data_IF_035582356829
#
_entry.id   IF_035582356829
#
_cell.length_a   1.000
_cell.length_b   1.000
_cell.length_c   1.000
_cell.angle_alpha   90.00
_cell.angle_beta   90.00
_cell.angle_gamma   90.00
#
_symmetry.space_group_name_H-M   'P 1'
#
loop_
_entity.id
_entity.type
_entity.pdbx_description
1 polymer ?
#
# COMPACT_ATOMS: atom_id res chain seq x y z
N UNK A 1 11.43 -3.94 -4.92
CA UNK A 1 10.32 -4.40 -4.10
C UNK A 1 9.47 -3.52 -4.02
N UNK A 2 8.15 -3.95 -4.14
CA UNK A 2 6.83 -3.03 -3.89
C UNK A 2 5.73 -3.92 -2.83
N UNK A 3 5.46 -3.13 -1.75
CA UNK A 3 4.50 -3.37 -0.97
C UNK A 3 3.09 -2.80 -1.63
N UNK A 4 2.07 -3.80 -1.91
CA UNK A 4 0.72 -3.65 -2.96
C UNK A 4 -0.13 -3.41 -1.42
N UNK A 5 -0.66 -2.16 -1.79
CA UNK A 5 -1.89 -1.88 -0.75
C UNK A 5 -3.32 -2.23 -1.25
N UNK A 6 -4.38 -2.37 -0.54
CA UNK A 6 -6.12 -2.72 -0.60
C UNK A 6 -5.79 -1.68 -1.73
N UNK A 7 -5.89 -0.43 -1.68
CA UNK A 7 -6.62 0.55 -2.78
C UNK A 7 -6.03 0.19 -3.95
N UNK A 8 -4.83 -0.11 -4.30
CA UNK A 8 -4.55 -0.39 -5.21
C UNK A 8 -4.88 -1.79 -5.95
N UNK A 9 -4.59 -3.38 -4.61
CA UNK A 9 -5.13 -4.13 -5.25
C UNK A 9 -7.12 -4.44 -5.75
N UNK A 10 -7.67 -3.65 -5.27
CA UNK A 10 -9.21 -3.97 -5.17
C UNK A 10 -9.34 -3.09 -6.94
N UNK A 11 -8.09 -2.79 -7.51
CA UNK A 11 -8.20 -1.86 -8.86
C UNK A 11 -7.27 -2.56 -10.06
N UNK A 12 -6.59 -3.17 -9.69
CA UNK A 12 -5.71 -4.23 -10.72
C UNK A 12 -6.16 -4.88 -11.75
N UNK A 13 -7.92 -4.81 -11.47
CA UNK A 13 -8.23 -5.30 -12.81
C UNK A 13 -9.47 -4.66 -13.66
N UNK A 14 -9.48 -3.25 -13.17
CA UNK A 14 -9.88 -1.98 -13.52
C UNK A 14 -10.20 -2.32 -15.18
N UNK A 15 -11.04 -2.22 -15.78
CA UNK A 15 -10.95 -2.09 -17.52
C UNK A 15 -10.11 -0.72 -17.71
N UNK A 16 -10.63 0.07 -17.19
CA UNK A 16 -9.90 1.83 -16.95
C UNK A 16 -8.85 1.76 -16.31
N UNK A 17 -7.79 0.99 -15.97
CA UNK A 17 -6.51 0.88 -15.99
C UNK A 17 -5.83 1.06 -17.60
N UNK A 18 -4.97 1.57 -17.09
CA UNK A 18 -4.58 1.83 -18.68
C UNK A 18 -3.19 0.37 -19.31
N UNK A 19 -3.13 0.05 -20.32
CA UNK A 19 -3.24 -1.28 -20.59
C UNK A 19 -1.41 -1.60 -20.50
N UNK A 20 -0.74 -0.21 -20.83
CA UNK A 20 0.73 -0.57 -20.92
C UNK A 20 0.84 -0.58 -19.06
N UNK A 21 0.18 0.10 -18.23
CA UNK A 21 0.44 -0.46 -16.81
C UNK A 21 -0.05 -1.37 -16.24
N UNK A 22 -1.24 -1.85 -16.43
CA UNK A 22 -1.44 -3.02 -16.43
C UNK A 22 -1.00 -4.36 -16.55
N UNK A 23 0.35 -3.94 -17.58
CA UNK A 23 1.26 -5.18 -17.96
C UNK A 23 2.46 -5.14 -17.43
N UNK A 24 2.57 -3.42 -17.07
CA UNK A 24 3.61 -3.46 -15.83
C UNK A 24 3.54 -4.44 -15.24
N UNK A 25 2.67 -4.09 -14.31
CA UNK A 25 2.50 -4.26 -12.63
C UNK A 25 2.27 -5.87 -13.01
N UNK A 26 1.63 -6.55 -13.71
CA UNK A 26 1.61 -8.08 -14.34
C UNK A 26 2.70 -8.63 -14.32
N UNK A 27 3.96 -8.23 -14.67
CA UNK A 27 5.38 -8.15 -15.26
C UNK A 27 5.80 -8.42 -13.50
N UNK A 28 5.48 -7.43 -12.69
CA UNK A 28 6.24 -6.72 -11.88
C UNK A 28 6.21 -8.17 -10.37
N UNK A 29 4.64 -8.50 -11.16
CA UNK A 29 3.70 -9.45 -10.43
C UNK A 29 4.59 -10.95 -10.71
N UNK A 30 4.44 -11.32 -12.04
CA UNK A 30 5.19 -12.65 -12.45
C UNK A 30 6.98 -12.78 -11.89
N UNK A 31 7.42 -11.38 -11.66
CA UNK A 31 8.92 -11.34 -11.34
C UNK A 31 9.15 -11.70 -9.79
N UNK A 32 7.83 -11.90 -8.66
CA UNK A 32 8.06 -11.57 -7.51
C UNK A 32 8.28 -10.37 -7.01
N UNK A 33 8.10 -9.50 -7.25
CA UNK A 33 8.82 -7.68 -7.41
C UNK A 33 7.82 -7.32 -6.10
N UNK A 34 6.18 -7.82 -6.61
CA UNK A 34 4.98 -7.68 -5.89
C UNK A 34 5.09 -8.01 -4.53
N UNK A 35 4.27 -7.46 -3.53
CA UNK A 35 4.76 -8.22 -2.29
C UNK A 35 3.32 -7.84 -1.26
N UNK A 36 2.78 -8.39 -0.50
CA UNK A 36 2.14 -8.45 0.17
C UNK A 36 2.55 -8.31 1.95
N UNK A 37 1.06 -7.75 2.46
CA UNK A 37 1.68 -7.81 4.17
C UNK A 37 0.45 -7.66 4.82
N UNK A 38 0.55 -8.21 6.28
CA UNK A 38 -0.49 -8.35 7.17
C UNK A 38 -1.81 -7.59 7.08
N UNK A 39 -1.85 -6.24 7.14
CA UNK A 39 -2.57 -4.81 6.51
C UNK A 39 -2.85 -5.07 5.43
N UNK A 40 -2.63 -6.09 4.37
CA UNK A 40 -3.00 -5.73 3.00
C UNK A 40 -4.31 -7.24 3.05
N UNK A 41 -3.89 -8.31 4.03
CA UNK A 41 -4.35 -9.50 4.18
C UNK A 41 -5.73 -9.90 4.87
N UNK A 42 -5.99 -8.23 6.00
CA UNK A 42 -6.46 -8.15 6.86
C UNK A 42 -8.02 -7.12 5.94
N UNK A 43 -7.53 -6.61 5.39
CA UNK A 43 -8.25 -5.38 4.39
C UNK A 43 -9.40 -5.91 3.44
N UNK A 44 -8.11 -7.11 3.10
CA UNK A 44 -9.21 -7.51 1.73
C UNK A 44 -9.97 -8.58 2.34
N UNK A 45 -9.52 -9.10 3.25
CA UNK A 45 -10.73 -10.65 3.78
C UNK A 45 -11.61 -9.67 4.87
N UNK A 46 -11.73 -8.63 5.00
CA UNK A 46 -12.63 -8.08 6.18
C UNK A 46 -14.13 -7.61 5.74
N UNK A 47 -14.08 -8.40 4.61
CA UNK A 47 -15.58 -8.25 3.78
C UNK A 47 -16.02 -9.60 3.19
N UNK A 48 -17.55 -9.64 3.19
CA UNK A 48 -18.33 -10.91 3.35
C UNK A 48 -17.65 -11.45 1.98
N UNK A 49 -17.26 -11.20 1.30
CA UNK A 49 -16.95 -12.23 -0.01
C UNK A 49 -15.41 -12.07 0.11
N UNK A 50 -14.72 -13.09 -0.15
CA UNK A 50 -13.31 -13.20 -0.63
C UNK A 50 -12.97 -12.78 -1.98
N UNK A 51 -11.64 -12.21 -2.34
CA UNK A 51 -11.52 -12.03 -2.90
C UNK A 51 -11.41 -12.64 -4.27
N UNK A 52 -11.34 -12.62 -5.44
CA UNK A 52 -11.22 -13.89 -6.30
C UNK A 52 -9.47 -14.12 -6.39
N UNK A 53 -8.55 -13.28 -6.13
CA UNK A 53 -7.39 -13.43 -5.93
C UNK A 53 -6.70 -13.66 -4.63
N UNK A 54 -6.08 -14.36 -4.30
CA UNK A 54 -5.79 -14.35 -2.21
C UNK A 54 -4.04 -13.86 -2.74
N UNK A 55 -4.70 -13.04 -1.72
CA UNK A 55 -3.02 -11.82 -1.80
C UNK A 55 -1.90 -12.24 -1.11
N UNK A 56 -2.31 -13.48 -0.21
CA UNK A 56 -1.42 -14.40 0.12
C UNK A 56 -0.70 -15.41 -0.49
N UNK A 57 -1.31 -15.57 -2.04
CA UNK A 57 -0.30 -16.32 -2.54
C UNK A 57 0.91 -15.42 -2.96
N UNK A 58 1.47 -13.69 -2.82
CA UNK A 58 2.50 -13.27 -2.99
C UNK A 58 3.45 -13.03 -2.06
N UNK A 59 5.29 -12.72 -2.15
CA UNK A 59 5.71 -12.63 -1.04
C UNK A 59 5.48 -11.85 -0.10
N UNK A 60 5.44 -12.22 0.98
CA UNK A 60 4.64 -11.64 2.25
C UNK A 60 6.36 -11.05 3.11
N UNK A 61 5.92 -9.95 2.92
CA UNK A 61 6.97 -8.82 4.03
C UNK A 61 6.17 -8.82 5.61
N UNK A 62 7.16 -9.36 6.64
CA UNK A 62 6.72 -9.45 7.65
C UNK A 62 6.56 -8.49 8.61
N UNK A 63 5.86 -7.70 9.38
CA UNK A 63 5.99 -6.86 10.45
C UNK A 63 7.22 -7.00 11.77
N UNK A 64 8.08 -6.38 11.77
CA UNK A 64 9.11 -5.95 13.04
C UNK A 64 8.60 -5.29 13.81
N UNK A 65 9.33 -5.39 15.57
CA UNK A 65 9.15 -4.05 16.31
C UNK A 65 9.45 -3.10 15.97
N UNK A 66 9.91 -2.84 15.02
CA UNK A 66 10.75 -1.40 14.43
C UNK A 66 9.60 -1.12 13.62
N UNK A 67 9.12 -1.62 13.03
CA UNK A 67 7.78 -1.09 11.91
C UNK A 67 6.65 -0.98 12.66
N UNK A 68 6.10 -1.60 13.83
CA UNK A 68 4.79 -1.07 14.84
C UNK A 68 5.53 -0.27 15.46
N UNK A 69 7.11 0.74 15.94
CA UNK A 69 7.15 1.53 16.27
C UNK A 69 7.22 2.74 15.49
N UNK A 70 7.30 2.71 14.51
CA UNK A 70 7.46 3.50 13.37
C UNK A 70 6.23 4.16 12.56
N UNK A 71 5.29 2.76 12.92
CA UNK A 71 3.60 3.14 12.31
C UNK A 71 3.15 3.96 13.08
N UNK A 72 3.40 4.33 14.60
CA UNK A 72 2.82 5.19 15.59
C UNK A 72 3.24 6.59 15.31
N UNK A 73 4.87 6.44 15.33
CA UNK A 73 5.66 7.92 14.53
C UNK A 73 5.35 8.24 13.49
N UNK A 74 5.26 7.93 12.50
CA UNK A 74 4.34 8.16 11.18
C UNK A 74 2.94 8.77 11.38
N UNK A 75 2.13 8.25 12.34
CA UNK A 75 1.07 8.41 12.59
C UNK A 75 1.23 10.36 13.29
N UNK A 76 2.02 10.03 14.83
CA UNK A 76 2.15 11.01 15.53
C UNK A 76 2.62 12.93 14.48
N UNK A 77 3.45 12.23 13.16
CA UNK A 77 3.80 13.16 12.47
C UNK A 77 2.81 13.61 11.34
N UNK A 78 2.01 12.74 11.02
CA UNK A 78 0.83 13.73 10.19
C UNK A 78 -0.15 14.22 11.41
N UNK A 79 -0.12 13.58 12.37
CA UNK A 79 -0.95 14.74 12.94
C UNK A 79 -0.61 15.88 13.23
N UNK A 80 0.63 16.39 13.94
CA UNK A 80 1.15 17.14 13.97
C UNK A 80 1.46 18.30 12.83
N UNK A 81 0.94 18.06 11.55
CA UNK A 81 1.17 18.78 10.27
C UNK A 81 -0.50 18.96 9.90
N UNK A 82 -1.44 18.55 11.03
CA UNK A 82 -2.86 18.43 10.60
C UNK A 82 -3.40 17.98 9.66
N UNK A 83 -2.80 16.85 9.16
CA UNK A 83 -2.97 15.70 7.60
C UNK A 83 -3.65 14.43 8.06
N UNK A 84 -3.92 13.71 9.25
CA UNK A 84 -4.35 12.55 9.60
C UNK A 84 -5.55 11.94 9.48
N UNK A 85 -6.49 13.15 9.73
CA UNK A 85 -7.70 13.06 9.34
C UNK A 85 -8.49 12.72 7.83
N UNK A 86 -9.03 10.99 7.93
CA UNK A 86 -9.16 9.95 6.91
C UNK A 86 -7.89 9.12 6.59
N UNK A 87 -7.11 9.37 7.20
CA UNK A 87 -5.81 8.27 6.98
C UNK A 87 -6.39 6.87 7.73
N UNK A 88 -6.56 5.78 7.21
CA UNK A 88 -6.83 4.31 7.83
C UNK A 88 -5.52 4.33 8.66
N UNK A 89 -5.58 3.69 10.05
CA UNK A 89 -4.70 3.57 11.02
C UNK A 89 -3.36 2.09 10.41
N UNK A 90 -4.26 0.92 9.39
CA UNK A 90 -3.56 0.46 8.32
C UNK A 90 -2.68 0.57 7.47
N UNK A 91 -3.04 1.97 7.09
CA UNK A 91 -1.93 2.70 6.07
C UNK A 91 -0.68 3.25 6.83
N UNK A 92 -0.69 3.89 8.10
CA UNK A 92 0.57 3.81 9.23
C UNK A 92 1.29 2.25 9.05
N UNK A 93 0.74 1.39 9.41
CA UNK A 93 1.82 0.05 9.55
C UNK A 93 2.37 -0.54 7.92
N UNK A 94 1.23 -0.42 7.33
CA UNK A 94 1.88 -0.79 5.32
C UNK A 94 2.91 0.33 5.08
N UNK A 95 3.30 1.36 5.38
CA UNK A 95 3.81 2.62 5.19
C UNK A 95 5.33 2.22 5.81
N UNK A 96 5.22 1.73 7.58
CA UNK A 96 6.68 1.27 8.19
C UNK A 96 6.80 0.04 7.51
N UNK A 97 5.88 -0.97 7.08
CA UNK A 97 6.37 -2.27 6.97
C UNK A 97 7.25 -1.63 5.61
N UNK A 98 7.13 -1.32 4.75
CA UNK A 98 7.55 -0.57 3.30
C UNK A 98 8.72 -0.45 3.73
N UNK A 99 9.01 0.73 4.85
CA UNK A 99 10.15 1.75 4.93
C UNK A 99 11.47 0.28 5.26
N UNK A 100 10.48 -0.24 6.47
CA UNK A 100 11.62 -1.28 6.84
C UNK A 100 11.94 -2.45 5.78
N UNK A 101 11.67 -2.66 4.79
CA UNK A 101 12.20 -3.70 4.02
C UNK A 101 12.59 -3.00 2.76
N UNK A 102 12.96 -1.85 3.21
CA UNK A 102 13.52 -0.93 1.74
C UNK A 102 12.35 -1.36 0.46
N UNK A 103 11.02 -1.30 0.28
CA UNK A 103 9.77 -1.56 -0.39
C UNK A 103 9.52 0.35 -0.96
N UNK A 104 9.31 0.31 -1.89
CA UNK A 104 8.61 0.97 -2.55
C UNK A 104 6.81 0.91 -2.26
N UNK A 105 5.88 1.84 -2.12
CA UNK A 105 4.07 1.58 -1.86
C UNK A 105 3.38 1.57 -2.75
N UNK A 106 3.26 0.45 -3.41
CA UNK A 106 1.73 0.62 -4.57
C UNK A 106 0.75 0.86 -4.24
N UNK A 107 -0.09 1.74 -4.45
CA UNK A 107 -1.44 2.26 -3.88
C UNK A 107 -2.25 3.05 -4.58
N UNK A 108 -3.54 3.42 -4.15
CA UNK A 108 -4.71 4.22 -5.22
C UNK A 108 -4.57 4.58 -4.03
N UNK A 109 -5.08 5.61 -3.20
CA UNK A 109 -5.18 6.12 -1.80
C UNK A 109 -4.39 7.63 -1.54
N UNK A 110 -4.97 8.66 -1.10
CA UNK A 110 -4.54 10.21 -1.04
C UNK A 110 -3.83 10.19 0.50
N UNK A 111 -4.28 9.05 1.06
CA UNK A 111 -3.46 8.89 2.55
C UNK A 111 -2.22 8.78 2.33
N UNK A 112 -1.51 8.12 1.40
CA UNK A 112 0.04 7.48 0.70
C UNK A 112 0.71 8.77 0.39
N UNK A 113 0.30 9.67 -0.21
CA UNK A 113 0.82 10.82 -0.47
C UNK A 113 1.01 11.80 0.33
N UNK A 114 0.20 11.76 1.47
CA UNK A 114 -0.13 12.95 2.91
C UNK A 114 1.30 11.91 3.44
N UNK A 115 1.10 10.82 3.45
CA UNK A 115 2.47 10.65 4.47
C UNK A 115 3.68 10.69 3.69
N UNK A 116 4.00 10.94 2.35
CA UNK A 116 5.54 10.77 1.56
C UNK A 116 5.15 12.46 1.55
N UNK A 117 4.34 13.39 1.65
CA UNK A 117 4.20 15.07 1.17
C UNK A 117 5.20 15.61 2.83
N UNK A 118 4.17 14.57 3.98
CA UNK A 118 4.17 15.31 5.41
C UNK A 118 4.39 14.92 6.78
N UNK A 119 5.34 13.76 6.08
CA UNK A 119 6.56 13.13 7.28
C UNK A 119 8.13 12.51 6.58
N UNK A 120 8.93 11.99 7.50
CA UNK A 120 10.14 11.51 7.39
C UNK A 120 10.04 10.17 6.28
N UNK A 121 8.90 10.08 5.99
CA UNK A 121 8.76 8.59 5.39
C UNK A 121 9.59 8.33 4.09
N UNK A 122 10.73 7.54 4.48
CA UNK A 122 11.81 7.00 3.34
C UNK A 122 11.18 6.15 2.26
N UNK A 123 10.23 5.59 2.64
CA UNK A 123 9.71 4.41 1.16
C UNK A 123 9.11 5.28 0.30
N UNK A 124 9.20 4.68 -0.94
CA UNK A 124 9.08 5.79 -2.41
C UNK A 124 7.28 5.70 -2.19
N UNK A 125 6.36 6.24 -2.73
CA UNK A 125 4.86 5.87 -2.17
C UNK A 125 4.65 6.39 -3.84
N UNK A 126 3.66 5.42 -4.62
CA UNK A 126 3.35 4.92 -6.21
C UNK A 126 2.16 4.49 -6.45
N UNK A 127 1.34 5.72 -6.60
CA UNK A 127 0.51 5.37 -7.17
C UNK A 127 0.04 4.32 -8.36
N UNK A 128 -0.81 4.00 -8.29
CA UNK A 128 -1.07 2.68 -9.18
C UNK A 128 -1.83 3.46 -10.76
N UNK A 129 -2.38 4.82 -10.41
CA UNK A 129 -2.68 5.04 -11.28
C UNK A 129 -3.38 6.86 -10.91
N UNK A 130 -2.97 7.24 -12.19
CA UNK A 130 -3.71 9.13 -11.44
C UNK A 130 -4.64 8.99 -10.83
N UNK A 131 -4.62 9.57 -9.38
CA UNK A 131 -6.03 9.87 -8.32
C UNK A 131 -6.97 10.23 -8.69
N UNK A 132 -8.76 9.43 -8.62
CA UNK A 132 -9.28 9.95 -9.40
C UNK A 132 -10.03 9.12 -10.82
N UNK A 133 -9.00 8.90 -11.15
CA UNK A 133 -8.92 8.37 -12.61
C UNK A 133 -9.66 6.98 -12.64
N UNK A 134 -9.44 5.83 -11.74
CA UNK A 134 -10.02 4.46 -11.53
C UNK A 134 -11.37 4.86 -10.86
N UNK A 135 -12.06 3.62 -10.65
CA UNK A 135 -13.51 3.61 -9.80
C UNK A 135 -13.27 3.36 -8.37
#
# INVERSE_FOLDING_TARGET
>A
LLLLDASAFWRLGSPQLDEARHREVADWIARGLVTASTPLMLETRAGRVLPPVDPGELPLLWITERAERRAADLQDQLRSAHQHLGVPPLDYLAAAIAEDHGAAILHYDAGFERLGAHTDLAAVVEALAPLGTLP
#
